data_IF_768181902225
#
_entry.id   IF_768181902225
#
_cell.length_a   1.000
_cell.length_b   1.000
_cell.length_c   1.000
_cell.angle_alpha   90.00
_cell.angle_beta   90.00
_cell.angle_gamma   90.00
#
_symmetry.space_group_name_H-M   'P 1'
#
loop_
_entity.id
_entity.type
_entity.pdbx_description
1 polymer ?
#
# COMPACT_ATOMS: atom_id res chain seq x y z
N UNK A 1 0.26 2.09 -10.76
CA UNK A 1 -1.56 1.30 -9.96
C UNK A 1 -2.39 2.49 -10.35
N UNK A 2 -1.62 3.59 -10.48
CA UNK A 2 -2.51 4.99 -11.63
C UNK A 2 -3.24 4.86 -12.85
N UNK A 3 -2.42 4.14 -13.40
CA UNK A 3 -2.90 4.12 -14.87
C UNK A 3 -3.95 2.81 -14.77
N UNK A 4 -3.94 1.36 -13.68
CA UNK A 4 -4.81 0.47 -13.97
C UNK A 4 -5.91 1.07 -13.09
N UNK A 5 -6.04 2.26 -12.17
CA UNK A 5 -7.31 2.57 -11.94
C UNK A 5 -7.98 3.73 -12.89
N UNK A 6 -7.33 4.05 -13.75
CA UNK A 6 -7.72 4.84 -14.59
C UNK A 6 -8.58 3.55 -16.10
N UNK A 7 -7.66 3.00 -15.89
CA UNK A 7 -8.21 1.72 -17.21
C UNK A 7 -9.59 1.12 -16.82
N UNK A 8 -9.30 0.99 -15.28
CA UNK A 8 -10.46 0.05 -14.57
C UNK A 8 -11.97 1.18 -14.43
N UNK A 9 -11.36 2.74 -13.95
CA UNK A 9 -12.38 3.82 -14.17
C UNK A 9 -13.42 4.01 -15.76
N UNK A 10 -12.53 3.79 -16.63
CA UNK A 10 -13.04 3.88 -17.95
C UNK A 10 -14.16 2.59 -18.28
N UNK A 11 -14.30 1.40 -17.71
CA UNK A 11 -15.12 0.67 -17.27
C UNK A 11 -16.16 0.52 -16.59
N UNK A 12 -15.89 1.98 -15.88
CA UNK A 12 -16.98 1.90 -14.52
C UNK A 12 -16.92 1.34 -13.97
N UNK A 13 -15.71 0.40 -13.35
CA UNK A 13 -15.16 -0.51 -12.06
C UNK A 13 -14.02 0.21 -10.98
N UNK A 14 -14.76 0.45 -9.87
CA UNK A 14 -14.03 1.23 -9.03
C UNK A 14 -12.54 0.20 -8.53
N UNK A 15 -11.79 0.87 -8.21
CA UNK A 15 -10.64 0.23 -8.22
C UNK A 15 -10.61 0.37 -6.34
N UNK A 16 -10.13 -0.17 -5.04
CA UNK A 16 -10.01 -0.38 -3.96
C UNK A 16 -8.34 -0.44 -3.51
N UNK A 17 -7.94 0.29 -2.79
CA UNK A 17 -6.96 -0.28 -1.70
C UNK A 17 -7.17 -1.30 -0.57
N UNK A 18 -6.53 -2.15 -0.38
CA UNK A 18 -6.39 -3.10 1.11
C UNK A 18 -5.39 -2.74 1.35
N UNK A 19 -5.00 -2.75 3.09
CA UNK A 19 -3.96 -2.84 3.45
C UNK A 19 -3.32 -4.30 3.69
N UNK A 20 -2.75 -4.62 3.60
CA UNK A 20 -2.04 -6.19 3.89
C UNK A 20 -1.23 -6.64 5.00
N UNK A 21 -0.64 -5.17 5.88
CA UNK A 21 0.07 -5.58 7.12
C UNK A 21 1.32 -6.52 7.15
N UNK A 22 2.06 -6.17 6.14
CA UNK A 22 2.97 -7.11 5.83
C UNK A 22 4.08 -7.77 6.69
N UNK A 23 4.16 -6.31 7.65
CA UNK A 23 5.36 -6.51 8.87
C UNK A 23 4.43 -5.73 10.21
N UNK A 24 4.51 -6.35 11.27
CA UNK A 24 4.05 -5.53 12.54
C UNK A 24 4.94 -6.14 13.82
N UNK A 25 6.35 -6.42 13.61
CA UNK A 25 7.19 -6.59 14.85
C UNK A 25 7.20 -5.09 15.57
N UNK A 26 7.15 -5.32 16.60
CA UNK A 26 7.48 -4.64 17.80
C UNK A 26 9.34 -4.28 18.43
N UNK A 27 10.11 -4.95 17.41
CA UNK A 27 11.11 -5.29 18.41
C UNK A 27 12.57 -4.46 17.07
N UNK A 28 13.30 -4.09 17.67
CA UNK A 28 14.34 -3.24 16.86
C UNK A 28 14.84 -4.50 15.89
N UNK A 29 15.18 -4.08 14.38
CA UNK A 29 15.60 -4.75 13.50
C UNK A 29 17.50 -5.45 13.74
N UNK A 30 17.59 -6.27 13.65
CA UNK A 30 19.31 -6.88 13.72
C UNK A 30 20.02 -6.70 13.12
N UNK A 31 21.09 -6.46 12.49
CA UNK A 31 21.81 -6.41 11.86
C UNK A 31 21.71 -7.30 10.23
N UNK A 32 21.68 -8.57 10.81
CA UNK A 32 21.39 -9.41 9.94
C UNK A 32 19.88 -9.27 8.71
N UNK A 33 18.65 -8.48 9.78
CA UNK A 33 17.34 -8.34 9.23
C UNK A 33 17.79 -7.19 8.41
N UNK A 34 18.37 -6.20 8.59
CA UNK A 34 18.81 -4.98 7.97
C UNK A 34 19.46 -5.37 6.65
N UNK A 35 20.35 -5.93 6.84
CA UNK A 35 21.24 -6.45 5.72
C UNK A 35 20.07 -7.03 4.39
N UNK A 36 19.07 -8.35 4.81
CA UNK A 36 18.58 -8.69 4.12
C UNK A 36 17.46 -8.25 3.80
N UNK A 37 16.96 -6.75 4.36
CA UNK A 37 15.52 -5.57 3.81
C UNK A 37 16.74 -5.32 3.04
N UNK A 38 17.76 -4.60 3.13
CA UNK A 38 18.28 -3.51 1.76
C UNK A 38 18.51 -4.39 0.58
N UNK A 39 19.02 -5.69 0.70
CA UNK A 39 19.29 -6.88 -0.57
C UNK A 39 18.10 -6.46 -1.34
N UNK A 40 16.50 -6.74 -0.59
CA UNK A 40 15.51 -7.17 -1.17
C UNK A 40 15.42 -5.62 -1.82
N UNK A 41 15.24 -4.50 -1.07
CA UNK A 41 15.12 -3.09 -2.05
C UNK A 41 15.95 -2.86 -3.04
N UNK A 42 17.46 -3.44 -2.86
CA UNK A 42 18.09 -3.51 -4.57
C UNK A 42 17.46 -4.44 -5.25
N UNK A 43 17.04 -5.80 -4.68
CA UNK A 43 16.77 -6.60 -6.17
C UNK A 43 15.38 -5.91 -6.55
N UNK A 44 14.49 -5.45 -6.30
CA UNK A 44 12.80 -4.48 -6.03
C UNK A 44 13.79 -3.19 -7.00
N UNK A 45 14.72 -2.47 -7.06
CA UNK A 45 15.10 -1.11 -7.35
C UNK A 45 15.46 -1.85 -8.78
N UNK A 46 16.01 -3.10 -8.98
CA UNK A 46 17.13 -3.75 -10.38
C UNK A 46 15.12 -4.17 -11.42
N UNK A 47 14.70 -4.26 -10.60
CA UNK A 47 13.36 -5.33 -11.15
C UNK A 47 12.49 -4.43 -11.74
N UNK A 48 12.01 -2.84 -10.97
CA UNK A 48 10.96 -2.25 -11.29
C UNK A 48 11.19 -1.24 -11.79
N UNK A 49 12.86 -0.70 -11.41
CA UNK A 49 12.99 0.59 -12.08
C UNK A 49 12.88 1.59 -10.78
N UNK A 50 12.14 1.27 -9.99
CA UNK A 50 11.73 2.03 -8.96
C UNK A 50 12.94 2.54 -8.00
N UNK A 51 12.93 3.94 -7.91
CA UNK A 51 13.99 4.40 -6.85
C UNK A 51 14.25 3.88 -5.82
N UNK A 52 15.52 3.43 -4.97
CA UNK A 52 15.47 3.15 -3.59
C UNK A 52 16.75 4.46 -3.35
N UNK A 53 16.95 4.85 -1.92
CA UNK A 53 18.10 5.14 -1.10
C UNK A 53 18.57 4.43 -0.05
N UNK A 54 19.52 3.51 -0.69
CA UNK A 54 20.24 2.08 0.44
C UNK A 54 21.04 3.16 1.61
N UNK A 55 21.85 4.04 1.06
CA UNK A 55 22.49 4.46 1.89
C UNK A 55 21.76 5.51 2.97
N UNK A 56 22.00 5.23 4.52
CA UNK A 56 21.63 5.18 5.96
C UNK A 56 20.54 5.08 6.09
N UNK A 57 19.59 4.08 5.23
CA UNK A 57 18.35 3.57 5.08
C UNK A 57 18.44 2.64 6.63
N UNK A 58 17.27 2.62 7.41
CA UNK A 58 16.78 1.74 8.55
C UNK A 58 17.67 1.56 10.05
N UNK A 59 18.24 2.90 10.18
CA UNK A 59 19.20 3.21 10.83
C UNK A 59 19.11 1.60 12.13
N UNK A 60 20.23 1.99 12.83
CA UNK A 60 20.16 1.09 14.47
C UNK A 60 18.90 1.55 15.04
N UNK A 61 18.33 -0.09 15.54
CA UNK A 61 17.04 0.11 16.45
C UNK A 61 16.16 0.37 15.39
N UNK A 62 16.07 0.44 14.21
CA UNK A 62 14.70 0.50 13.40
C UNK A 62 13.90 -0.62 13.64
N UNK A 63 12.68 -0.07 14.34
CA UNK A 63 11.40 -1.08 14.22
C UNK A 63 10.76 -0.81 12.90
N UNK A 64 10.43 -2.16 12.01
CA UNK A 64 10.11 -1.85 11.13
C UNK A 64 8.64 -2.59 10.95
N UNK A 65 7.47 -2.00 11.62
CA UNK A 65 6.11 -1.94 11.77
C UNK A 65 5.98 -0.66 10.40
N UNK A 66 4.58 -1.64 10.01
CA UNK A 66 3.77 -1.14 8.07
C UNK A 66 2.49 -1.13 8.89
N UNK A 67 1.89 -1.21 9.93
CA UNK A 67 0.58 -0.90 10.79
C UNK A 67 0.40 0.70 10.36
N UNK A 68 1.49 1.55 11.42
CA UNK A 68 0.90 3.03 10.85
C UNK A 68 0.91 3.81 9.66
N UNK A 69 1.85 3.09 8.59
CA UNK A 69 1.27 3.64 7.47
C UNK A 69 0.28 3.53 7.05
N UNK A 70 0.29 1.72 6.72
CA UNK A 70 -1.41 1.14 6.92
C UNK A 70 -2.67 1.91 7.28
N UNK A 71 -2.81 2.39 8.35
CA UNK A 71 -3.47 2.93 9.09
C UNK A 71 -3.74 4.03 8.56
N UNK A 72 -2.34 4.85 7.71
CA UNK A 72 -2.80 6.15 7.45
C UNK A 72 -3.60 6.18 6.12
N UNK A 73 -3.57 4.78 5.26
CA UNK A 73 -4.04 4.39 4.06
C UNK A 73 -6.12 4.34 4.34
N UNK A 74 -6.01 3.83 5.74
CA UNK A 74 -7.66 3.49 5.93
C UNK A 74 -7.80 4.89 6.93
N UNK A 75 -7.45 5.92 7.40
CA UNK A 75 -8.08 7.43 7.96
C UNK A 75 -8.33 7.84 6.44
N UNK A 76 -7.42 7.83 5.58
CA UNK A 76 -6.95 8.71 4.29
C UNK A 76 -8.47 8.16 3.17
N UNK A 77 -9.07 6.60 3.61
CA UNK A 77 -9.95 6.49 3.11
C UNK A 77 -11.39 6.92 3.21
N UNK A 78 -11.76 6.59 4.64
CA UNK A 78 -12.34 7.13 5.52
C UNK A 78 -12.90 8.58 5.59
N UNK A 79 -11.86 9.52 4.97
CA UNK A 79 -11.95 11.27 4.63
C UNK A 79 -12.42 11.53 3.72
N UNK A 80 -11.31 10.62 2.75
CA UNK A 80 -11.64 11.27 1.29
C UNK A 80 -10.99 9.74 0.29
N UNK A 81 -11.57 9.26 -0.17
CA UNK A 81 -11.01 7.98 -1.13
C UNK A 81 -10.25 8.34 -2.20
N UNK A 82 -10.35 9.50 -2.76
CA UNK A 82 -9.51 9.83 -3.89
C UNK A 82 -7.93 10.44 -3.48
N UNK A 83 -7.87 10.71 -1.92
CA UNK A 83 -6.87 10.72 -1.10
C UNK A 83 -5.62 9.59 -1.16
N UNK A 84 -6.05 8.56 -1.40
CA UNK A 84 -5.41 7.10 -0.94
C UNK A 84 -4.53 6.70 -1.71
N UNK A 85 -4.63 7.35 -2.92
CA UNK A 85 -3.82 6.67 -3.38
C UNK A 85 -2.59 7.55 -4.18
N UNK A 86 -2.82 9.33 -4.00
CA UNK A 86 -1.70 9.81 -3.73
C UNK A 86 -1.19 10.01 -2.58
N UNK A 87 -1.47 9.58 -1.43
CA UNK A 87 -1.02 9.57 0.11
C UNK A 87 -0.19 7.97 -0.04
N UNK A 88 -0.71 7.13 -0.47
CA UNK A 88 0.26 5.67 -0.66
C UNK A 88 1.66 5.50 -1.31
N UNK A 89 1.67 6.94 -2.67
CA UNK A 89 2.72 7.28 -3.17
C UNK A 89 3.60 8.23 -2.13
N UNK A 90 3.21 9.32 -1.82
CA UNK A 90 4.20 10.15 -1.11
C UNK A 90 4.36 9.17 0.73
N UNK A 91 4.21 8.47 1.08
CA UNK A 91 4.79 7.19 1.99
C UNK A 91 5.64 6.45 1.58
N UNK A 92 5.45 5.82 0.44
CA UNK A 92 6.70 5.40 -0.40
C UNK A 92 7.69 5.79 -0.68
N UNK A 93 7.40 6.69 -1.14
CA UNK A 93 8.37 7.70 -1.73
C UNK A 93 9.04 8.57 -0.22
N UNK A 94 8.48 8.57 0.93
CA UNK A 94 9.26 9.56 2.34
C UNK A 94 9.86 8.39 2.64
N UNK A 95 9.65 6.82 2.54
CA UNK A 95 10.48 6.18 3.68
C UNK A 95 11.12 5.07 2.16
N UNK A 96 11.45 5.05 1.22
CA UNK A 96 12.13 4.58 0.19
C UNK A 96 13.12 5.18 -0.23
N UNK A 97 12.83 6.46 -0.18
CA UNK A 97 13.97 7.33 -0.95
C UNK A 97 14.17 8.60 -0.42
N UNK A 98 13.73 8.92 0.87
CA UNK A 98 13.96 10.15 1.57
C UNK A 98 14.24 9.76 3.28
N UNK A 99 14.20 8.10 2.92
CA UNK A 99 14.83 7.72 4.14
C UNK A 99 13.96 7.93 5.93
N UNK A 100 12.61 8.60 5.48
CA UNK A 100 11.78 9.24 6.42
C UNK A 100 11.41 7.78 7.36
N UNK A 101 11.03 8.40 8.55
CA UNK A 101 10.49 7.45 9.88
C UNK A 101 9.01 7.27 9.34
N UNK A 102 8.37 6.84 8.86
CA UNK A 102 6.86 6.65 8.01
C UNK A 102 6.08 5.50 9.59
N UNK A 103 7.24 5.70 10.35
CA UNK A 103 6.40 4.33 11.39
C UNK A 103 6.05 5.65 12.48
N UNK A 104 6.16 6.60 12.67
CA UNK A 104 6.05 8.04 13.20
C UNK A 104 4.91 8.75 12.61
N UNK A 105 3.96 9.08 13.67
CA UNK A 105 2.86 9.82 13.40
C UNK A 105 2.60 10.98 12.94
N UNK A 106 3.53 12.10 13.47
CA UNK A 106 3.98 13.20 12.59
C UNK A 106 3.98 13.01 11.32
N UNK A 107 5.00 12.48 10.64
CA UNK A 107 5.44 12.24 9.08
C UNK A 107 4.07 11.80 8.51
N UNK A 108 3.41 10.90 8.63
CA UNK A 108 2.48 10.40 7.91
C UNK A 108 1.23 11.70 8.09
N UNK A 109 1.00 12.40 9.30
CA UNK A 109 -0.12 13.55 9.43
C UNK A 109 0.91 14.57 8.08
N UNK A 110 2.21 14.97 8.18
CA UNK A 110 2.51 15.95 7.64
C UNK A 110 2.55 15.12 5.93
N UNK A 111 2.68 13.97 5.43
CA UNK A 111 1.96 13.44 4.31
C UNK A 111 0.69 13.96 4.00
N UNK A 112 -0.11 13.17 4.69
CA UNK A 112 -1.66 13.85 4.67
C UNK A 112 -1.66 14.71 4.27
N UNK A 113 -1.34 15.98 4.98
CA UNK A 113 -1.59 17.55 4.50
C UNK A 113 -1.18 17.53 3.06
N UNK A 114 -0.30 17.08 2.86
CA UNK A 114 0.08 17.17 1.13
C UNK A 114 -0.53 16.58 0.25
N UNK A 115 -1.59 16.11 0.18
CA UNK A 115 -2.25 15.54 -0.56
C UNK A 115 -3.76 15.90 -0.15
N UNK A 116 -4.15 17.15 0.72
CA UNK A 116 -5.44 17.64 1.02
C UNK A 116 -6.12 17.42 2.35
N UNK A 117 -5.34 16.51 3.18
CA UNK A 117 -6.20 16.22 4.22
C UNK A 117 -5.52 16.92 5.46
N UNK A 118 -6.49 17.74 5.98
CA UNK A 118 -6.52 19.05 6.81
C UNK A 118 -5.64 18.11 7.84
N UNK A 119 -4.63 18.61 8.51
CA UNK A 119 -4.23 17.90 9.71
C UNK A 119 -5.39 17.82 11.19
N UNK A 120 -6.49 18.55 11.63
CA UNK A 120 -7.29 18.71 12.07
C UNK A 120 -8.23 17.48 11.95
N UNK A 121 -8.19 17.23 10.69
CA UNK A 121 -9.80 15.97 10.07
C UNK A 121 -9.04 14.53 10.60
N UNK A 122 -7.58 14.84 9.50
CA UNK A 122 -6.65 13.78 9.45
C UNK A 122 -6.22 13.11 11.05
N UNK A 123 -5.76 13.95 12.01
CA UNK A 123 -4.93 13.37 13.36
C UNK A 123 -5.81 12.50 13.51
N UNK A 124 -6.87 12.96 14.23
CA UNK A 124 -7.90 12.25 15.04
C UNK A 124 -8.11 11.11 14.44
N UNK A 125 -8.39 10.85 12.71
CA UNK A 125 -8.92 10.01 12.39
C UNK A 125 -8.50 8.75 12.09
N UNK A 126 -7.07 9.27 12.49
CA UNK A 126 -5.82 8.20 12.41
C UNK A 126 -5.71 7.82 13.33
N UNK A 127 -5.83 8.45 14.65
CA UNK A 127 -6.04 7.94 16.21
C UNK A 127 -7.16 7.29 16.48
N UNK A 128 -8.08 7.15 16.12
CA UNK A 128 -9.62 6.30 15.87
C UNK A 128 -9.77 4.89 16.63
N UNK A 129 -10.33 4.49 17.75
CA UNK A 129 -10.64 3.20 17.57
C UNK A 129 -11.20 2.55 16.30
N UNK A 130 -11.56 3.51 15.86
CA UNK A 130 -12.44 2.67 14.81
C UNK A 130 -11.46 2.44 13.07
N UNK A 131 -10.59 3.63 13.00
CA UNK A 131 -9.49 3.66 12.25
C UNK A 131 -8.73 1.85 12.61
N UNK A 132 -7.94 2.06 13.45
CA UNK A 132 -7.44 0.85 13.91
C UNK A 132 -8.42 -0.62 13.75
N UNK A 133 -9.84 -0.54 14.44
CA UNK A 133 -10.28 -1.84 13.69
C UNK A 133 -10.58 -2.64 12.56
N UNK A 134 -10.59 -1.07 11.60
CA UNK A 134 -10.56 -0.98 10.00
C UNK A 134 -9.80 -1.89 9.43
N UNK A 135 -8.20 -0.99 10.15
CA UNK A 135 -7.37 -1.62 9.35
C UNK A 135 -7.16 -3.22 9.90
N UNK A 136 -6.83 -3.23 10.84
CA UNK A 136 -7.24 -4.73 11.75
C UNK A 136 -7.97 -5.88 10.38
N UNK A 137 -9.19 -5.06 10.26
CA UNK A 137 -10.11 -5.99 9.54
C UNK A 137 -9.72 -6.23 8.11
N UNK A 138 -8.67 -5.42 7.47
CA UNK A 138 -8.04 -5.49 6.24
C UNK A 138 -6.66 -6.35 6.36
N UNK A 139 -6.54 -6.19 7.30
CA UNK A 139 -5.29 -7.05 7.53
C UNK A 139 -5.78 -8.53 7.81
N UNK A 140 -7.29 -9.32 8.55
CA UNK A 140 -7.47 -10.38 8.50
C UNK A 140 -7.95 -10.47 7.07
N UNK A 141 -9.00 -10.12 6.23
CA UNK A 141 -9.43 -10.45 5.36
C UNK A 141 -8.39 -10.39 4.21
N UNK A 142 -7.35 -9.67 4.31
CA UNK A 142 -6.23 -10.13 3.34
C UNK A 142 -5.28 -11.55 3.70
N UNK A 143 -5.13 -12.24 4.94
CA UNK A 143 -4.85 -13.16 5.62
C UNK A 143 -5.96 -14.34 5.19
N UNK A 144 -7.34 -14.02 5.40
CA UNK A 144 -8.23 -15.37 5.36
C UNK A 144 -8.52 -15.80 4.00
N UNK A 145 -8.09 -15.15 2.96
CA UNK A 145 -7.78 -15.39 1.21
C UNK A 145 -6.42 -15.39 1.21
N UNK A 146 -5.87 -15.93 1.79
CA UNK A 146 -4.40 -16.52 1.86
C UNK A 146 -3.60 -15.73 1.40
N UNK A 147 -3.65 -14.50 1.43
CA UNK A 147 -2.57 -13.27 0.32
C UNK A 147 -1.24 -13.41 1.59
N UNK A 148 -0.27 -14.24 1.06
CA UNK A 148 1.03 -13.61 2.14
C UNK A 148 2.07 -12.91 1.38
N UNK A 149 1.72 -12.29 0.02
CA UNK A 149 2.99 -11.41 -0.38
C UNK A 149 1.79 -10.10 -1.11
N UNK A 150 2.99 -9.17 -1.52
CA UNK A 150 2.36 -7.92 -1.97
C UNK A 150 3.24 -7.76 -3.07
N UNK A 151 2.64 -6.46 -4.30
CA UNK A 151 1.58 -6.53 -4.51
C UNK A 151 0.41 -8.01 -4.82
N UNK A 152 -0.79 -7.37 -4.54
CA UNK A 152 -1.59 -8.82 -4.96
C UNK A 152 -2.86 -7.49 -5.86
N UNK A 153 -3.31 -8.72 -7.15
CA UNK A 153 -4.29 -7.08 -7.33
C UNK A 153 -5.48 -8.76 -7.56
N UNK A 154 -6.66 -8.50 -6.74
CA UNK A 154 -8.00 -9.03 -6.96
C UNK A 154 -9.30 -8.33 -7.80
N UNK A 155 -9.88 -9.00 -9.04
CA UNK A 155 -11.09 -9.16 -9.61
C UNK A 155 -12.36 -9.06 -8.85
N UNK A 156 -13.13 -8.30 -8.44
CA UNK A 156 -14.56 -9.18 -8.26
C UNK A 156 -15.66 -8.70 -8.81
N UNK A 157 -16.50 -9.28 -9.10
CA UNK A 157 -17.99 -9.96 -10.53
C UNK A 157 -18.69 -10.41 -9.58
N UNK A 158 -20.16 -10.12 -9.19
CA UNK A 158 -21.23 -10.45 -8.91
C UNK A 158 -21.04 -11.32 -7.53
N UNK A 159 -19.86 -11.24 -6.49
CA UNK A 159 -19.37 -11.27 -5.15
C UNK A 159 -18.50 -12.62 -5.02
N UNK A 160 -18.25 -12.68 -6.32
CA UNK A 160 -16.69 -13.71 -6.68
C UNK A 160 -15.54 -13.02 -6.85
N UNK A 161 -14.46 -13.37 -6.22
CA UNK A 161 -13.11 -13.39 -6.21
C UNK A 161 -12.52 -13.60 -7.09
N UNK A 162 -11.35 -13.21 -8.22
CA UNK A 162 -10.76 -13.70 -8.75
C UNK A 162 -9.25 -13.33 -8.90
N UNK A 163 -8.12 -14.00 -9.07
CA UNK A 163 -7.03 -13.59 -8.62
C UNK A 163 -6.14 -13.31 -9.98
N UNK A 164 -6.05 -11.59 -9.75
CA UNK A 164 -5.49 -11.08 -11.47
C UNK A 164 -4.08 -11.53 -11.29
N UNK A 165 -3.02 -11.02 -9.98
CA UNK A 165 -1.59 -11.40 -10.12
C UNK A 165 -1.52 -11.88 -8.64
N UNK A 166 -0.34 -12.24 -8.02
CA UNK A 166 -0.01 -12.00 -7.01
C UNK A 166 1.84 -12.01 -7.36
N UNK A 167 2.18 -11.02 -6.33
CA UNK A 167 3.59 -10.25 -6.78
C UNK A 167 3.78 -9.19 -8.04
N UNK A 168 5.01 -8.51 -7.75
CA UNK A 168 5.36 -7.75 -9.51
C UNK A 168 4.60 -8.12 -10.86
N UNK A 169 3.87 -7.41 -11.61
CA UNK A 169 4.01 -7.71 -12.75
C UNK A 169 4.52 -6.51 -13.46
N UNK A 170 5.02 -6.29 -14.55
CA UNK A 170 5.29 -5.15 -15.39
C UNK A 170 3.63 -4.56 -16.24
N UNK A 171 3.81 -3.26 -16.36
CA UNK A 171 2.28 -2.44 -16.02
C UNK A 171 1.59 -3.21 -17.26
N UNK A 172 2.36 -3.43 -18.40
CA UNK A 172 1.71 -3.97 -19.99
C UNK A 172 1.32 -5.42 -19.61
N UNK A 173 1.58 -6.25 -19.00
CA UNK A 173 1.12 -7.62 -18.10
C UNK A 173 -0.63 -7.20 -17.77
N UNK A 174 -0.09 -6.35 -16.51
CA UNK A 174 -0.99 -6.18 -15.90
C UNK A 174 -2.58 -5.34 -16.85
N UNK A 175 -2.25 -4.40 -17.41
CA UNK A 175 -3.22 -4.05 -18.24
C UNK A 175 -3.80 -4.65 -19.52
N UNK A 176 -3.02 -5.87 -20.07
CA UNK A 176 -3.82 -7.05 -20.58
C UNK A 176 -4.65 -8.07 -20.06
N UNK A 177 -4.19 -8.25 -18.51
CA UNK A 177 -4.65 -9.23 -17.58
C UNK A 177 -6.00 -8.51 -17.16
N UNK A 178 -6.30 -7.16 -16.92
CA UNK A 178 -7.04 -6.49 -16.46
C UNK A 178 -8.43 -6.39 -17.66
N UNK A 179 -7.70 -5.68 -19.17
CA UNK A 179 -8.59 -5.62 -19.81
C UNK A 179 -9.22 -7.06 -20.50
N UNK A 180 -8.66 -7.71 -20.31
CA UNK A 180 -9.25 -9.39 -20.79
C UNK A 180 -10.51 -9.35 -19.93
N UNK A 181 -10.21 -9.17 -18.34
CA UNK A 181 -11.11 -9.47 -16.99
C UNK A 181 -12.64 -8.38 -17.83
N UNK A 182 -11.90 -7.27 -17.59
CA UNK A 182 -13.17 -6.24 -17.78
C UNK A 182 -14.23 -6.58 -18.96
N UNK A 183 -13.16 -6.87 -20.37
CA UNK A 183 -14.22 -7.15 -21.75
C UNK A 183 -15.13 -8.52 -21.38
N UNK A 184 -14.74 -8.99 -20.63
CA UNK A 184 -15.35 -10.36 -20.43
C UNK A 184 -16.84 -10.28 -19.62
N UNK A 185 -17.20 -9.07 -18.98
CA UNK A 185 -18.25 -8.36 -17.99
C UNK A 185 -18.76 -7.90 -18.94
N UNK A 186 -18.76 -7.59 -20.58
CA UNK A 186 -19.42 -6.80 -21.30
C UNK A 186 -20.32 -7.92 -22.10
N UNK A 187 -19.89 -9.31 -21.87
CA UNK A 187 -20.38 -10.32 -23.05
C UNK A 187 -21.91 -10.49 -22.62
N UNK A 188 -22.77 -9.89 -21.81
CA UNK A 188 -24.13 -10.42 -21.23
C UNK A 188 -25.22 -9.62 -21.77
#
# INVERSE_FOLDING_TARGET
MEALAEQARLYGVPMHLVVGGLRRERVAMDAAARVRTLSYWQAVEETTGQPFTIDNALPEGFVYDTEPACRALVAARGLDEQAVWPLAKLIQRAFYVENSDVTQPAVLVELAEKVGLPRIEFAPAFDAPETRAATQADFDWALNLGIAGFPTLLAEREGQLALVTNGYQPLDNLSELLGMWLVRGTEF
#
